data_IF_318665382712
#
_entry.id   IF_318665382712
#
_cell.length_a   1.000
_cell.length_b   1.000
_cell.length_c   1.000
_cell.angle_alpha   90.00
_cell.angle_beta   90.00
_cell.angle_gamma   90.00
#
_symmetry.space_group_name_H-M   'P 1'
#
loop_
_entity.id
_entity.type
_entity.pdbx_description
1 polymer ?
#
# COMPACT_ATOMS: atom_id res chain seq x y z
N UNK A 1 13.64 -18.72 18.83
CA UNK A 1 12.69 -18.52 19.14
C UNK A 1 11.80 -19.23 18.42
N UNK A 2 11.01 -20.17 18.28
CA UNK A 2 10.40 -21.19 17.30
C UNK A 2 8.87 -20.71 16.19
N UNK A 3 9.42 -21.20 15.00
CA UNK A 3 8.60 -20.54 14.12
C UNK A 3 6.84 -20.43 13.93
N UNK A 4 6.12 -20.42 15.26
CA UNK A 4 5.07 -21.27 15.69
C UNK A 4 3.79 -19.70 15.89
N UNK A 5 4.68 -18.99 16.47
CA UNK A 5 3.47 -17.52 16.86
C UNK A 5 2.64 -16.70 15.87
N UNK A 6 3.26 -17.11 14.60
CA UNK A 6 2.29 -16.68 13.79
C UNK A 6 2.15 -16.95 12.30
N UNK A 7 1.60 -18.99 12.29
CA UNK A 7 1.59 -19.29 11.50
C UNK A 7 0.08 -18.79 10.64
N UNK A 8 -0.58 -18.11 10.59
CA UNK A 8 -1.94 -17.34 10.36
C UNK A 8 -1.49 -15.93 9.55
N UNK A 9 -0.42 -15.69 9.77
CA UNK A 9 0.49 -14.74 8.41
C UNK A 9 1.53 -15.28 8.12
N UNK A 10 1.43 -15.18 6.65
CA UNK A 10 2.47 -15.20 5.65
C UNK A 10 2.75 -13.81 4.20
N UNK A 11 3.68 -14.29 4.24
CA UNK A 11 4.09 -13.02 2.27
C UNK A 11 3.79 -14.24 1.82
N UNK A 12 3.33 -13.65 0.45
CA UNK A 12 2.92 -14.26 -1.12
C UNK A 12 4.03 -14.30 -1.65
N UNK A 13 3.80 -14.55 -2.65
CA UNK A 13 4.89 -15.18 -3.77
C UNK A 13 5.75 -13.59 -4.00
N UNK A 14 7.12 -13.61 -3.90
CA UNK A 14 7.91 -12.60 -4.08
C UNK A 14 7.47 -11.56 -3.04
N UNK A 15 6.61 -12.00 -1.90
CA UNK A 15 6.67 -10.80 -0.83
C UNK A 15 5.97 -9.49 -1.15
N UNK A 16 4.96 -9.13 -2.31
CA UNK A 16 4.52 -8.32 -2.52
C UNK A 16 2.98 -8.02 -1.68
N UNK A 17 2.57 -9.08 -0.93
CA UNK A 17 1.60 -9.53 0.02
C UNK A 17 1.68 -9.96 0.96
N UNK A 18 1.21 -9.50 2.42
CA UNK A 18 1.29 -10.52 3.52
C UNK A 18 -0.20 -10.72 3.79
N UNK A 19 -0.97 -12.29 4.06
CA UNK A 19 -1.82 -12.74 4.28
C UNK A 19 -1.74 -12.90 5.55
N UNK A 20 -3.03 -12.36 5.79
CA UNK A 20 -3.29 -12.69 7.59
C UNK A 20 -4.71 -12.96 7.45
N UNK A 21 -4.92 -14.04 8.08
CA UNK A 21 -5.53 -15.37 8.36
C UNK A 21 -6.44 -14.85 9.81
N UNK A 22 -7.58 -14.83 9.54
CA UNK A 22 -8.36 -14.42 11.10
C UNK A 22 -9.61 -15.20 10.89
N UNK A 23 -10.39 -16.41 11.76
CA UNK A 23 -11.43 -17.08 11.64
C UNK A 23 -11.53 -17.76 10.03
N UNK A 24 -12.59 -17.47 9.92
CA UNK A 24 -12.61 -18.28 8.01
C UNK A 24 -12.60 -17.50 7.35
N UNK A 25 -11.77 -15.74 7.38
CA UNK A 25 -11.26 -15.02 6.74
C UNK A 25 -9.82 -14.95 6.15
N UNK A 26 -9.42 -14.48 5.14
CA UNK A 26 -7.96 -13.72 4.92
C UNK A 26 -7.92 -12.70 4.12
N UNK A 27 -7.11 -11.77 4.99
CA UNK A 27 -7.13 -10.36 4.64
C UNK A 27 -5.82 -10.75 3.67
N UNK A 28 -5.32 -9.54 2.73
CA UNK A 28 -4.49 -9.48 1.70
C UNK A 28 -3.97 -7.96 2.38
N UNK A 29 -2.79 -7.70 2.50
CA UNK A 29 -2.27 -6.52 2.98
C UNK A 29 -0.87 -6.13 1.85
N UNK A 30 -1.07 -5.34 0.82
CA UNK A 30 0.10 -5.17 -0.10
C UNK A 30 1.58 -4.69 0.71
N UNK A 31 2.28 -5.46 0.28
CA UNK A 31 3.62 -4.87 1.26
C UNK A 31 4.53 -4.78 -0.21
N UNK A 32 5.01 -3.58 -0.11
CA UNK A 32 6.52 -3.24 -1.62
C UNK A 32 7.53 -3.73 -0.87
N UNK A 33 8.18 -4.44 -2.02
CA UNK A 33 9.87 -4.52 -1.91
C UNK A 33 10.63 -3.23 -2.29
N UNK A 34 11.05 -2.75 -1.12
CA UNK A 34 12.18 -1.31 -1.25
C UNK A 34 13.11 -2.16 -0.12
N UNK A 35 14.15 -1.52 -0.22
CA UNK A 35 15.71 -1.82 1.03
C UNK A 35 14.55 -2.03 2.61
N UNK A 36 13.10 -1.39 2.70
CA UNK A 36 12.39 -1.48 3.58
C UNK A 36 11.15 -2.02 3.37
N UNK A 37 10.62 -2.92 4.51
CA UNK A 37 9.55 -3.27 4.12
C UNK A 37 7.96 -2.36 3.78
N UNK A 38 7.90 -1.85 3.53
CA UNK A 38 7.08 -0.75 3.16
C UNK A 38 5.29 -1.68 3.42
N UNK A 39 4.51 -1.28 4.21
CA UNK A 39 3.30 -2.12 4.81
C UNK A 39 1.82 -0.63 4.08
N UNK A 40 1.25 -0.84 3.35
CA UNK A 40 0.33 -0.45 2.80
C UNK A 40 -1.27 -0.47 3.40
N UNK A 41 -1.69 0.50 4.36
CA UNK A 41 -2.76 -0.09 4.84
C UNK A 41 -4.28 0.71 4.52
N UNK A 42 -4.23 0.72 3.22
CA UNK A 42 -5.41 0.86 2.53
C UNK A 42 -6.56 0.05 2.45
N UNK A 43 -7.74 0.66 2.92
CA UNK A 43 -8.79 -0.08 2.36
C UNK A 43 -9.41 -0.60 3.82
N UNK A 44 -8.69 -0.42 5.13
CA UNK A 44 -8.90 -0.85 6.21
C UNK A 44 -10.29 -0.97 6.87
N UNK A 45 -10.67 0.57 6.55
CA UNK A 45 -12.21 0.21 6.63
C UNK A 45 -13.27 -0.93 6.08
N UNK A 46 -12.73 -1.53 5.20
CA UNK A 46 -13.83 -2.48 4.28
C UNK A 46 -13.65 -3.32 4.91
N UNK A 47 -12.50 -3.81 6.09
CA UNK A 47 -12.37 -5.21 6.88
C UNK A 47 -13.46 -5.50 7.51
N UNK A 48 -14.04 -6.72 7.14
CA UNK A 48 -15.24 -6.88 8.50
C UNK A 48 -14.44 -7.45 9.96
N UNK A 49 -13.55 -6.31 10.59
CA UNK A 49 -13.10 -6.05 11.66
C UNK A 49 -13.44 -5.48 12.98
N UNK A 50 -14.04 -5.48 13.83
CA UNK A 50 -13.37 -4.18 14.62
C UNK A 50 -12.29 -3.52 14.92
N UNK A 51 -11.98 -2.73 15.25
CA UNK A 51 -10.74 -1.68 15.68
C UNK A 51 -9.75 -2.28 16.41
N UNK A 52 -10.20 -3.06 17.58
CA UNK A 52 -9.65 -3.57 18.18
C UNK A 52 -8.61 -4.84 17.34
N UNK A 53 -9.19 -5.72 16.60
CA UNK A 53 -8.77 -6.58 15.77
C UNK A 53 -7.95 -5.99 14.92
N UNK A 54 -8.28 -4.80 13.89
CA UNK A 54 -7.44 -4.25 13.31
C UNK A 54 -5.82 -3.74 14.10
N UNK A 55 -6.30 -3.24 15.52
CA UNK A 55 -5.20 -2.72 16.12
C UNK A 55 -4.37 -4.14 16.29
N UNK A 56 -5.11 -5.09 16.62
CA UNK A 56 -3.94 -6.35 16.92
C UNK A 56 -3.45 -7.35 15.48
N UNK A 57 -4.16 -6.92 14.58
CA UNK A 57 -3.46 -7.11 13.17
C UNK A 57 -2.74 -6.74 12.65
N UNK A 58 -2.21 -5.63 13.06
CA UNK A 58 -1.58 -4.32 12.55
C UNK A 58 -0.27 -4.57 13.87
N UNK A 59 -0.33 -5.04 14.66
CA UNK A 59 0.51 -5.46 15.79
C UNK A 59 1.58 -6.66 15.49
N UNK A 60 0.33 -7.32 15.03
CA UNK A 60 1.19 -9.22 14.63
C UNK A 60 1.82 -9.26 13.35
N UNK A 61 1.32 -8.15 12.31
CA UNK A 61 2.02 -7.86 11.01
C UNK A 61 3.55 -7.01 11.08
N UNK A 62 3.49 -6.09 12.03
CA UNK A 62 5.11 -5.59 12.24
C UNK A 62 5.70 -6.51 13.25
N UNK A 63 5.14 -7.16 13.82
CA UNK A 63 6.04 -8.64 14.56
C UNK A 63 6.35 -9.18 14.06
N UNK A 64 5.66 -10.10 13.15
CA UNK A 64 6.44 -11.06 12.00
C UNK A 64 7.55 -10.44 11.28
N UNK A 65 6.22 -8.88 10.28
CA UNK A 65 8.09 -8.49 10.02
C UNK A 65 9.15 -8.56 10.42
N UNK A 66 9.51 -7.45 11.69
CA UNK A 66 10.50 -7.75 12.35
C UNK A 66 11.36 -9.15 12.79
N UNK A 67 10.31 -10.15 12.90
CA UNK A 67 11.12 -11.35 13.04
C UNK A 67 11.81 -12.30 11.76
N UNK A 68 10.85 -12.50 10.60
CA UNK A 68 11.23 -12.91 9.61
C UNK A 68 12.11 -12.08 8.67
N UNK A 69 12.05 -10.57 9.01
CA UNK A 69 13.31 -9.76 7.80
C UNK A 69 14.26 -9.37 8.72
N UNK A 70 14.19 -8.51 9.95
CA UNK A 70 14.88 -8.30 11.01
C UNK A 70 15.26 -6.75 10.80
N UNK A 71 14.16 -6.29 9.93
CA UNK A 71 13.72 -5.02 9.87
C UNK A 71 12.56 -4.67 10.63
N UNK A 72 13.30 -3.22 10.80
CA UNK A 72 11.48 -2.18 11.37
C UNK A 72 10.72 -2.10 9.81
N UNK A 73 9.44 -2.10 9.97
CA UNK A 73 8.69 -1.62 8.47
C UNK A 73 8.45 0.02 8.87
N UNK A 74 8.12 -0.10 7.17
CA UNK A 74 7.45 0.99 6.92
C UNK A 74 5.90 1.48 7.21
N UNK A 75 5.31 2.33 7.86
CA UNK A 75 3.62 2.64 7.03
C UNK A 75 3.48 3.28 6.02
N UNK A 76 3.10 2.68 5.19
CA UNK A 76 2.57 3.73 3.99
C UNK A 76 1.28 3.89 4.38
N UNK A 77 0.42 5.09 3.96
CA UNK A 77 -0.98 5.72 3.93
C UNK A 77 -1.09 6.69 3.17
N UNK A 78 -2.29 6.95 2.68
CA UNK A 78 -3.16 7.46 2.11
C UNK A 78 -4.40 8.79 2.46
N UNK A 79 -4.11 9.81 2.52
CA UNK A 79 -5.08 10.69 3.56
C UNK A 79 -6.02 10.73 3.10
N UNK A 80 -6.12 10.45 1.47
CA UNK A 80 -7.07 10.71 0.98
C UNK A 80 -7.99 9.45 0.61
N UNK A 81 -7.60 8.67 1.39
CA UNK A 81 -8.69 7.14 1.61
C UNK A 81 -9.36 7.39 2.90
N UNK A 82 -10.43 6.67 3.24
CA UNK A 82 -11.71 6.68 4.30
C UNK A 82 -10.67 6.12 5.60
N UNK A 83 -10.09 5.21 5.23
CA UNK A 83 -9.06 4.90 6.49
C UNK A 83 -8.26 6.03 6.46
N UNK A 84 -8.54 6.87 6.74
CA UNK A 84 -7.04 7.64 7.10
C UNK A 84 -7.33 8.60 8.95
N UNK A 85 -8.22 8.40 9.24
CA UNK A 85 -8.89 8.72 10.54
C UNK A 85 -8.63 7.45 11.24
N UNK A 86 -8.37 6.53 10.76
CA UNK A 86 -8.84 5.27 11.78
C UNK A 86 -7.26 4.93 11.92
N UNK A 87 -6.57 5.06 10.94
CA UNK A 87 -4.83 4.94 11.15
C UNK A 87 -4.45 5.77 11.88
N UNK A 88 -5.06 7.53 12.53
CA UNK A 88 -4.24 8.25 13.57
C UNK A 88 -5.08 7.20 14.83
N UNK A 89 -5.73 6.54 15.44
CA UNK A 89 -6.14 6.15 16.22
C UNK A 89 -5.72 4.67 16.60
N UNK A 90 -5.47 3.47 15.33
CA UNK A 90 -4.66 2.58 15.89
C UNK A 90 -3.32 2.65 15.88
N UNK A 91 -2.91 3.89 15.24
CA UNK A 91 -1.41 3.63 15.47
C UNK A 91 -0.79 4.54 16.70
N UNK A 92 -1.00 5.47 17.56
CA UNK A 92 -0.74 5.56 18.62
C UNK A 92 -0.22 5.05 19.31
N UNK A 93 -0.69 3.45 19.55
CA UNK A 93 0.32 2.78 20.88
C UNK A 93 1.57 1.49 19.94
N UNK A 94 1.56 1.66 18.62
CA UNK A 94 2.83 0.94 17.70
C UNK A 94 3.99 2.04 17.15
N UNK A 95 3.62 3.36 17.73
CA UNK A 95 4.39 4.57 17.07
C UNK A 95 6.60 3.62 17.30
N UNK A 96 6.57 2.87 18.75
CA UNK A 96 8.00 2.47 18.73
C UNK A 96 8.81 1.38 18.26
N UNK A 97 7.50 0.51 17.65
CA UNK A 97 7.73 -0.83 17.10
C UNK A 97 8.54 -0.39 15.45
N UNK A 98 7.76 0.40 15.08
CA UNK A 98 8.12 1.20 13.43
C UNK A 98 9.23 1.74 13.20
N UNK A 99 9.71 1.56 11.79
CA UNK A 99 10.78 2.16 11.24
C UNK A 99 10.35 3.65 11.14
N UNK A 100 9.11 4.13 10.49
CA UNK A 100 8.44 5.73 10.88
C UNK A 100 6.84 5.05 9.48
N UNK A 101 6.87 6.34 9.75
CA UNK A 101 5.03 6.93 8.73
C UNK A 101 5.43 7.31 7.68
N UNK A 102 5.32 6.85 5.92
CA UNK A 102 5.10 7.56 5.01
C UNK A 102 3.62 8.18 4.92
N UNK A 103 3.72 9.47 4.95
CA UNK A 103 2.40 10.09 4.21
C UNK A 103 2.56 10.30 3.16
N UNK A 104 1.23 10.14 2.55
CA UNK A 104 0.91 10.35 1.08
C UNK A 104 -0.27 11.06 1.00
N UNK A 105 -0.83 11.77 -0.20
CA UNK A 105 -1.98 11.76 -1.18
C UNK A 105 -2.15 11.09 -2.19
N UNK A 106 -3.19 10.55 -3.03
CA UNK A 106 -3.53 10.34 -4.08
C UNK A 106 -2.28 10.91 -5.09
N UNK A 107 -2.67 12.58 -4.78
CA UNK A 107 -1.98 13.39 -5.93
C UNK A 107 -0.51 13.45 -5.95
N UNK A 108 0.25 13.31 -4.82
CA UNK A 108 1.52 13.23 -4.50
C UNK A 108 1.88 11.26 -5.01
N UNK A 109 1.02 10.20 -4.84
CA UNK A 109 1.20 9.23 -5.02
C UNK A 109 0.83 8.91 -6.52
N UNK A 110 0.08 9.65 -7.73
CA UNK A 110 0.25 9.70 -8.66
C UNK A 110 1.86 10.61 -9.24
N UNK A 111 1.96 11.27 -8.81
CA UNK A 111 3.09 11.79 -9.33
C UNK A 111 4.85 11.40 -8.75
N UNK A 112 5.03 10.21 -7.60
CA UNK A 112 5.52 9.38 -7.72
C UNK A 112 5.59 8.73 -8.47
N UNK A 113 4.75 7.85 -9.10
CA UNK A 113 4.33 6.53 -9.63
C UNK A 113 4.78 7.24 -11.16
N UNK A 114 4.21 8.49 -11.49
CA UNK A 114 4.44 9.02 -12.75
C UNK A 114 5.99 8.85 -13.40
N UNK A 115 6.67 9.59 -12.10
CA UNK A 115 7.98 9.91 -11.83
C UNK A 115 8.74 8.87 -12.11
N UNK A 116 8.41 7.48 -11.29
CA UNK A 116 9.11 6.15 -11.40
C UNK A 116 9.00 5.81 -12.96
N UNK A 117 8.03 5.54 -13.39
CA UNK A 117 7.39 5.39 -14.90
C UNK A 117 8.23 5.61 -15.87
N UNK A 118 8.85 7.65 -15.55
CA UNK A 118 9.52 7.87 -16.25
C UNK A 118 11.14 7.19 -16.18
N UNK A 119 11.68 7.72 -15.01
CA UNK A 119 12.82 7.07 -14.84
C UNK A 119 13.01 5.44 -15.25
N UNK A 120 11.80 4.69 -15.11
CA UNK A 120 12.06 3.14 -15.86
C UNK A 120 12.74 3.65 -17.97
N UNK A 121 11.63 4.02 -17.87
CA UNK A 121 11.73 4.45 -19.79
C UNK A 121 13.39 4.92 -19.92
N UNK A 122 14.05 6.14 -18.95
CA UNK A 122 15.48 6.52 -19.15
C UNK A 122 16.51 5.76 -18.94
N UNK A 123 16.14 4.64 -18.15
CA UNK A 123 17.31 3.58 -18.10
C UNK A 123 17.10 2.45 -18.92
N UNK A 124 15.99 2.73 -20.01
CA UNK A 124 15.67 1.15 -20.69
C UNK A 124 15.39 0.38 -20.32
N UNK A 125 14.16 0.28 -19.43
CA UNK A 125 13.59 -0.70 -18.52
C UNK A 125 11.89 -0.69 -19.54
N UNK A 126 11.69 -1.92 -20.20
CA UNK A 126 10.72 -2.19 -21.05
C UNK A 126 9.32 -1.72 -20.89
N UNK A 127 8.14 -2.35 -21.82
CA UNK A 127 6.77 -2.06 -21.35
C UNK A 127 6.05 -2.50 -20.17
N UNK A 128 5.41 -1.07 -20.04
CA UNK A 128 4.65 -1.18 -18.79
C UNK A 128 3.25 -1.61 -19.45
N UNK A 129 2.20 -2.07 -18.42
CA UNK A 129 1.01 -2.54 -18.82
C UNK A 129 0.33 -2.19 -17.68
N UNK A 130 -0.66 -0.79 -17.77
CA UNK A 130 -1.48 -0.28 -16.34
C UNK A 130 -2.84 0.04 -16.88
N UNK A 131 -3.81 -1.09 -16.50
CA UNK A 131 -5.13 -0.71 -16.04
C UNK A 131 -5.48 -1.42 -17.67
N UNK A 132 -4.97 -2.48 -18.48
CA UNK A 132 -4.78 -2.51 -19.92
C UNK A 132 -4.19 -1.56 -20.81
N UNK A 133 -4.13 -0.62 -20.62
CA UNK A 133 -2.74 0.51 -20.94
C UNK A 133 -1.51 -0.01 -21.46
N UNK A 134 -1.08 -0.46 -22.51
CA UNK A 134 0.44 -0.72 -23.31
C UNK A 134 1.44 0.45 -23.27
N UNK A 135 2.12 0.95 -21.82
CA UNK A 135 2.78 2.33 -21.97
C UNK A 135 4.52 2.07 -22.68
N UNK A 136 5.06 1.55 -23.83
CA UNK A 136 6.45 1.69 -24.30
C UNK A 136 7.22 2.59 -23.85
N UNK A 137 6.87 3.91 -23.96
CA UNK A 137 7.49 5.45 -24.21
C UNK A 137 6.50 6.18 -23.53
N UNK A 138 7.64 7.40 -22.60
CA UNK A 138 7.13 8.66 -21.93
C UNK A 138 5.79 8.98 -22.72
N UNK A 139 6.04 9.41 -24.39
CA UNK A 139 4.60 9.09 -24.66
C UNK A 139 3.14 8.81 -24.39
N UNK A 140 3.67 7.67 -24.32
CA UNK A 140 2.30 6.99 -24.20
C UNK A 140 1.71 7.04 -23.08
N UNK A 141 2.83 7.44 -21.79
CA UNK A 141 2.75 7.74 -20.45
C UNK A 141 1.87 9.15 -20.38
N UNK A 142 2.74 9.80 -21.17
CA UNK A 142 2.00 11.64 -21.07
C UNK A 142 0.62 11.15 -21.25
N UNK A 143 0.13 10.64 -22.45
CA UNK A 143 -1.58 10.15 -23.33
C UNK A 143 -2.24 9.81 -22.10
N UNK A 144 -1.41 8.47 -21.44
CA UNK A 144 -2.43 7.60 -20.20
C UNK A 144 -3.03 8.42 -19.18
N UNK A 145 -1.62 9.57 -18.85
CA UNK A 145 -1.58 10.28 -17.78
C UNK A 145 -2.96 11.29 -17.48
N UNK A 146 -3.05 11.86 -18.75
CA UNK A 146 -3.91 13.20 -19.33
C UNK A 146 -5.62 12.83 -19.31
N UNK A 147 -5.55 11.27 -19.81
CA UNK A 147 -6.77 10.51 -20.08
C UNK A 147 -7.21 10.42 -18.00
N UNK A 148 -6.20 10.12 -17.19
CA UNK A 148 -6.95 9.72 -15.90
C UNK A 148 -7.17 11.40 -14.99
N UNK A 149 -6.57 12.38 -15.63
CA UNK A 149 -6.77 13.68 -15.30
C UNK A 149 -8.37 14.31 -15.75
N UNK A 150 -8.50 13.96 -17.02
CA UNK A 150 -9.76 14.61 -17.44
C UNK A 150 -10.67 13.70 -16.93
N UNK A 151 -10.67 12.23 -16.55
CA UNK A 151 -11.81 11.38 -15.97
C UNK A 151 -11.97 11.53 -14.61
N UNK A 152 -11.08 12.32 -13.93
CA UNK A 152 -11.09 12.54 -12.54
C UNK A 152 -12.20 14.31 -12.37
N UNK A 153 -11.59 15.13 -13.72
CA UNK A 153 -12.02 16.13 -13.31
C UNK A 153 -13.76 15.89 -14.09
N UNK A 154 -13.78 14.83 -15.00
CA UNK A 154 -14.98 14.52 -14.87
C UNK A 154 -16.10 13.90 -14.26
N UNK A 155 -15.40 13.66 -13.30
CA UNK A 155 -16.04 12.72 -11.53
C UNK A 155 -15.94 13.87 -10.73
N UNK A 156 -15.28 14.98 -10.39
CA UNK A 156 -15.45 16.31 -9.69
C UNK A 156 -16.61 16.92 -9.93
N UNK A 157 -17.09 16.88 -11.76
CA UNK A 157 -17.80 18.54 -12.31
C UNK A 157 -19.20 17.16 -11.83
N UNK A 158 -19.51 16.34 -12.10
CA UNK A 158 -20.32 15.08 -11.18
C UNK A 158 -20.66 15.33 -10.00
N UNK A 159 -20.11 15.24 -9.38
CA UNK A 159 -20.40 15.13 -8.07
C UNK A 159 -20.58 16.55 -7.48
N UNK A 160 -20.38 17.76 -8.47
CA UNK A 160 -20.98 18.83 -8.18
C UNK A 160 -22.15 19.50 -8.59
N UNK A 161 -23.36 18.84 -9.42
CA UNK A 161 -24.20 18.79 -9.39
C UNK A 161 -25.60 18.18 -9.15
#
# INVERSE_FOLDING_TARGET
MTSNDFSHIKFTYRKDNILYKYKNRQYQIYCGDSTDVLIFLDYLVEFKLSNREKSKMIEEIISFIRIEEGVKPILYFNLDYKDSKLWESLMYNQIREIKGVEITSIDEGNRMFYKNLTESFKSGKGVHYISGYKIKNKRDLDKYWDKIKEKDERKRNKKNK
#
